data_IF_606272299940
#
_entry.id   IF_606272299940
#
_cell.length_a   1.000
_cell.length_b   1.000
_cell.length_c   1.000
_cell.angle_alpha   90.00
_cell.angle_beta   90.00
_cell.angle_gamma   90.00
#
_symmetry.space_group_name_H-M   'P 1'
#
loop_
_entity.id
_entity.type
_entity.pdbx_description
1 polymer ?
#
# COMPACT_ATOMS: atom_id res chain seq x y z
N UNK A 1 59.78 34.22 -18.99
CA UNK A 1 58.98 33.10 -19.96
C UNK A 1 58.70 32.06 -19.68
N UNK A 2 57.07 32.23 -19.50
CA UNK A 2 55.62 31.70 -20.62
C UNK A 2 56.00 30.02 -20.84
N UNK A 3 54.68 29.58 -20.93
CA UNK A 3 54.42 28.42 -21.35
C UNK A 3 53.34 28.37 -20.28
N UNK A 4 52.27 27.86 -19.80
CA UNK A 4 50.93 27.87 -20.05
C UNK A 4 51.23 26.82 -21.39
N UNK A 5 50.40 25.51 -20.87
CA UNK A 5 49.84 24.74 -21.37
C UNK A 5 48.58 24.36 -21.02
N UNK A 6 47.35 24.55 -21.24
CA UNK A 6 46.26 24.30 -20.38
C UNK A 6 45.53 23.23 -21.20
N UNK A 7 45.13 22.21 -20.49
CA UNK A 7 43.72 21.56 -20.99
C UNK A 7 43.46 20.13 -20.24
N UNK A 8 42.33 20.01 -19.57
CA UNK A 8 41.23 18.92 -19.57
C UNK A 8 41.74 17.36 -18.90
N UNK A 9 40.60 17.45 -18.01
CA UNK A 9 39.71 16.13 -17.73
C UNK A 9 40.02 15.70 -16.43
N UNK A 10 39.38 15.80 -15.86
CA UNK A 10 38.60 14.68 -14.37
C UNK A 10 38.23 15.95 -13.74
N UNK A 11 36.81 16.43 -14.15
CA UNK A 11 35.65 16.61 -13.25
C UNK A 11 34.77 16.16 -13.46
N UNK A 12 35.30 14.63 -12.36
CA UNK A 12 34.20 14.20 -11.73
C UNK A 12 33.27 14.45 -10.99
N UNK A 13 32.13 14.92 -11.58
CA UNK A 13 30.49 15.10 -10.86
C UNK A 13 30.56 14.05 -10.67
N UNK A 14 30.73 14.15 -9.03
CA UNK A 14 29.61 12.79 -8.23
C UNK A 14 28.29 13.15 -8.40
N UNK A 15 27.39 13.52 -8.97
CA UNK A 15 26.38 12.89 -9.27
C UNK A 15 26.05 12.09 -8.54
N UNK A 16 26.04 12.03 -7.17
CA UNK A 16 25.25 11.19 -6.11
C UNK A 16 23.99 11.22 -6.35
N UNK A 17 23.66 10.02 -7.58
CA UNK A 17 21.93 9.70 -7.25
C UNK A 17 22.02 9.14 -6.14
N UNK A 18 21.74 9.83 -4.87
CA UNK A 18 20.80 9.54 -3.65
C UNK A 18 19.35 9.38 -4.34
N UNK A 19 19.37 8.09 -4.95
CA UNK A 19 17.99 7.43 -4.71
C UNK A 19 17.70 7.07 -2.73
N UNK A 20 17.26 7.91 -2.62
CA UNK A 20 17.05 8.07 -0.90
C UNK A 20 15.36 7.42 -0.70
N UNK A 21 15.87 6.13 -0.99
CA UNK A 21 15.13 5.10 -0.31
C UNK A 21 14.68 5.34 1.14
N UNK A 22 13.77 6.59 1.26
CA UNK A 22 13.33 6.97 2.78
C UNK A 22 13.07 5.65 3.22
N UNK A 23 13.31 5.02 4.02
CA UNK A 23 13.05 3.91 4.74
C UNK A 23 11.86 4.27 5.58
N UNK A 24 11.30 3.51 5.93
CA UNK A 24 9.59 3.50 6.68
C UNK A 24 10.06 4.04 7.52
N UNK A 25 9.66 5.45 8.37
CA UNK A 25 10.07 6.15 9.45
C UNK A 25 9.25 5.58 10.97
N UNK A 26 10.44 4.45 11.45
CA UNK A 26 10.20 4.04 12.81
C UNK A 26 9.28 4.85 13.48
N UNK A 27 8.12 5.02 14.22
CA UNK A 27 8.09 6.07 15.25
C UNK A 27 7.12 5.71 16.59
N UNK A 28 7.49 6.05 17.85
CA UNK A 28 7.11 5.55 18.95
C UNK A 28 5.53 6.39 19.47
N UNK A 29 4.82 6.26 19.18
CA UNK A 29 3.21 5.94 19.95
C UNK A 29 3.11 5.95 21.12
N UNK A 30 2.22 6.51 21.94
CA UNK A 30 2.07 5.83 23.56
C UNK A 30 0.66 4.77 22.75
N UNK A 31 -0.44 5.30 22.08
CA UNK A 31 -1.55 4.65 21.89
C UNK A 31 -1.67 4.00 20.45
N UNK A 32 -1.45 4.76 19.16
CA UNK A 32 -2.10 4.25 18.23
C UNK A 32 -1.09 4.93 17.24
N UNK A 33 -1.01 4.47 16.28
CA UNK A 33 -0.04 4.74 15.11
C UNK A 33 -1.28 4.75 13.61
N UNK A 34 -0.85 5.28 13.01
CA UNK A 34 -1.45 5.84 11.47
C UNK A 34 0.12 6.06 10.55
N UNK A 35 -1.29 4.51 9.72
CA UNK A 35 -0.06 4.24 8.59
C UNK A 35 -1.06 4.65 7.38
N UNK A 36 0.08 4.83 6.48
CA UNK A 36 -0.65 5.49 4.85
C UNK A 36 -0.76 4.34 4.33
N UNK A 37 -1.74 3.96 3.31
CA UNK A 37 -1.86 2.98 2.50
C UNK A 37 -1.26 3.41 0.82
N UNK A 38 -1.02 4.46 0.61
CA UNK A 38 -0.22 4.85 -0.94
C UNK A 38 0.43 6.01 -0.36
N UNK A 39 0.80 5.93 -1.14
CA UNK A 39 1.50 7.70 -1.21
C UNK A 39 0.74 9.30 -1.41
N UNK A 40 0.29 9.29 -0.37
CA UNK A 40 -0.68 10.19 -0.01
C UNK A 40 -0.26 11.44 0.27
N UNK A 41 -1.10 12.82 -0.19
CA UNK A 41 -0.74 13.88 0.28
C UNK A 41 -1.59 13.98 1.70
N UNK A 42 -0.40 14.56 2.67
CA UNK A 42 -1.16 15.13 3.69
C UNK A 42 -1.73 16.57 3.63
N UNK A 43 -2.34 16.73 4.49
CA UNK A 43 -2.85 18.61 4.72
C UNK A 43 -2.40 18.96 5.89
N UNK A 44 -2.45 20.51 5.95
CA UNK A 44 -2.18 21.18 6.61
C UNK A 44 -2.83 21.78 7.35
N UNK A 45 -3.69 21.90 8.90
CA UNK A 45 -4.39 23.18 9.34
C UNK A 45 -3.69 24.42 9.27
N UNK A 46 -3.84 25.80 9.04
CA UNK A 46 -3.09 26.62 9.31
C UNK A 46 -2.89 26.34 10.92
N UNK A 47 -1.86 27.23 11.97
CA UNK A 47 -0.75 26.43 12.84
C UNK A 47 -2.03 26.68 14.01
N UNK A 48 -2.16 25.75 14.70
CA UNK A 48 -2.99 25.85 15.31
C UNK A 48 -4.70 25.94 15.52
N UNK A 49 -4.88 25.45 13.75
CA UNK A 49 -6.17 25.10 13.93
C UNK A 49 -6.55 23.74 14.16
N UNK A 50 -7.64 23.28 14.58
CA UNK A 50 -8.05 21.79 14.79
C UNK A 50 -9.24 21.96 13.37
N UNK A 51 -9.14 21.53 12.89
CA UNK A 51 -9.69 21.18 11.40
C UNK A 51 -11.26 20.06 11.92
N UNK A 52 -12.17 21.01 11.33
CA UNK A 52 -14.11 20.40 11.81
C UNK A 52 -14.57 20.18 10.60
N UNK A 53 -14.22 20.67 9.31
CA UNK A 53 -14.61 20.34 7.91
C UNK A 53 -13.28 20.48 7.08
N UNK A 54 -13.01 19.43 6.13
CA UNK A 54 -12.29 19.30 4.65
C UNK A 54 -11.77 21.00 4.17
N UNK A 55 -12.59 21.74 4.35
CA UNK A 55 -11.90 23.42 3.36
C UNK A 55 -11.54 23.64 4.32
N UNK A 56 -11.03 23.39 5.72
CA UNK A 56 -10.19 24.29 6.42
C UNK A 56 -8.68 23.62 5.63
N UNK A 57 -8.74 22.37 5.26
CA UNK A 57 -7.41 21.75 5.01
C UNK A 57 -6.40 22.15 3.81
N UNK A 58 -4.93 22.19 3.56
CA UNK A 58 -4.57 22.39 2.63
C UNK A 58 -3.54 21.71 2.58
N UNK A 59 -3.53 21.24 1.23
CA UNK A 59 -2.43 19.56 1.30
C UNK A 59 -1.23 20.71 0.67
N UNK A 60 -0.12 19.56 1.59
CA UNK A 60 1.45 20.73 1.55
C UNK A 60 2.60 19.38 1.02
N UNK A 61 2.47 18.39 0.09
CA UNK A 61 3.05 17.03 -0.28
C UNK A 61 2.41 15.99 0.26
N UNK A 62 3.57 15.12 -0.93
CA UNK A 62 2.82 13.69 -0.47
C UNK A 62 4.05 13.34 0.60
N UNK A 63 3.38 12.00 1.41
CA UNK A 63 3.96 10.69 2.01
C UNK A 63 4.21 10.04 1.72
N UNK A 64 5.39 8.98 1.49
CA UNK A 64 5.26 7.45 1.02
C UNK A 64 4.85 6.84 1.67
N UNK A 65 4.02 5.85 1.48
CA UNK A 65 3.22 4.98 2.25
C UNK A 65 3.82 4.00 2.72
N UNK A 66 3.22 3.65 4.05
CA UNK A 66 3.77 2.43 4.69
C UNK A 66 5.15 2.97 6.02
N UNK A 67 4.84 4.07 6.11
CA UNK A 67 5.70 4.93 7.18
C UNK A 67 4.83 4.87 8.64
N UNK A 68 4.85 4.43 9.46
CA UNK A 68 4.37 4.50 10.52
C UNK A 68 4.27 6.09 11.63
N UNK A 69 3.40 6.69 11.74
CA UNK A 69 3.00 8.05 12.19
C UNK A 69 2.56 7.81 13.58
N UNK A 70 2.77 8.55 14.95
CA UNK A 70 2.33 8.90 15.89
C UNK A 70 1.11 9.34 15.83
N UNK A 71 -0.36 9.18 16.01
CA UNK A 71 -1.62 10.07 16.18
C UNK A 71 -1.44 10.42 17.42
N UNK A 72 -1.68 12.24 16.87
CA UNK A 72 -1.58 13.47 18.40
C UNK A 72 -2.54 13.59 18.58
N UNK A 73 -3.96 13.70 17.32
CA UNK A 73 -5.37 13.37 17.90
C UNK A 73 -6.27 13.36 17.15
N UNK A 74 -7.18 12.97 17.11
CA UNK A 74 -8.27 12.39 16.15
C UNK A 74 -9.43 13.37 16.12
N UNK A 75 -10.28 13.71 15.04
CA UNK A 75 -11.06 14.55 14.91
C UNK A 75 -12.28 14.26 14.02
N UNK A 76 -13.97 14.23 14.25
CA UNK A 76 -14.64 14.01 13.62
C UNK A 76 -14.77 14.92 12.42
N UNK A 77 -15.00 14.57 11.07
CA UNK A 77 -14.79 15.85 9.87
C UNK A 77 -16.57 15.53 9.66
N UNK A 78 -17.41 16.87 9.11
CA UNK A 78 -18.14 17.02 8.54
C UNK A 78 -18.17 17.16 7.58
N UNK A 79 -18.57 15.66 6.66
CA UNK A 79 -18.52 15.19 5.19
C UNK A 79 -19.46 15.65 4.31
N UNK A 80 -19.38 16.85 3.58
CA UNK A 80 -20.19 17.25 2.39
C UNK A 80 -19.40 18.19 1.23
N UNK A 81 -18.46 19.03 1.88
CA UNK A 81 -17.46 19.76 1.00
C UNK A 81 -16.13 19.62 0.70
N UNK A 82 -15.46 19.51 -0.12
CA UNK A 82 -13.76 19.66 -0.36
C UNK A 82 -13.20 18.41 -1.58
N UNK A 83 -12.59 18.50 -1.93
CA UNK A 83 -11.44 17.83 -2.86
C UNK A 83 -11.17 16.38 -1.96
N UNK A 84 -11.37 15.68 -3.07
CA UNK A 84 -11.06 14.05 -2.39
C UNK A 84 -9.71 14.07 -2.00
N UNK A 85 -8.91 12.93 -1.08
CA UNK A 85 -10.31 12.00 -0.13
C UNK A 85 -11.01 12.70 0.80
N UNK A 86 -10.92 13.93 1.46
CA UNK A 86 -11.53 14.15 1.67
C UNK A 86 -13.08 14.40 2.06
N UNK A 87 -13.76 14.76 0.94
CA UNK A 87 -15.40 14.67 0.66
C UNK A 87 -15.96 13.85 1.21
N UNK A 88 -15.01 12.20 1.05
CA UNK A 88 -16.03 10.91 1.69
C UNK A 88 -15.20 10.66 2.89
N UNK A 89 -14.54 11.94 3.78
CA UNK A 89 -13.65 11.72 5.17
C UNK A 89 -14.25 11.75 6.38
N UNK A 90 -14.64 10.94 7.22
CA UNK A 90 -15.64 10.79 8.57
C UNK A 90 -15.02 11.31 9.19
N UNK A 91 -13.10 10.87 9.65
CA UNK A 91 -12.55 11.56 10.55
C UNK A 91 -11.48 12.06 10.51
N UNK A 92 -10.62 12.88 10.89
CA UNK A 92 -9.05 13.23 10.47
C UNK A 92 -8.03 12.71 11.48
N UNK A 93 -6.75 12.03 11.42
CA UNK A 93 -6.27 12.13 12.26
C UNK A 93 -4.60 12.73 12.43
N UNK A 94 -4.64 13.47 13.38
CA UNK A 94 -2.92 14.68 13.42
C UNK A 94 -1.95 13.75 13.42
N UNK A 95 -1.28 13.89 12.48
CA UNK A 95 -0.01 13.24 13.06
C UNK A 95 1.45 14.19 12.72
N UNK A 96 2.48 14.19 13.59
CA UNK A 96 2.97 15.54 13.46
C UNK A 96 2.49 16.90 13.91
N UNK A 97 3.41 17.89 13.80
CA UNK A 97 2.99 19.23 14.24
C UNK A 97 1.37 20.29 14.15
N UNK A 98 1.24 19.86 12.38
CA UNK A 98 0.12 20.68 11.96
C UNK A 98 -0.64 19.87 10.51
N UNK A 99 0.09 18.69 10.49
CA UNK A 99 -0.27 17.36 9.23
C UNK A 99 -1.00 16.33 9.67
N UNK A 100 -2.22 16.25 8.95
CA UNK A 100 -3.43 15.59 8.70
C UNK A 100 -3.75 14.74 7.57
N UNK A 101 -4.22 13.47 7.69
CA UNK A 101 -4.83 12.45 7.19
C UNK A 101 -6.06 12.10 7.33
N UNK A 102 -7.10 11.95 6.18
CA UNK A 102 -8.10 11.04 6.33
C UNK A 102 -8.35 9.44 6.85
N UNK A 103 -9.19 9.22 7.53
CA UNK A 103 -9.47 7.70 7.65
C UNK A 103 -9.61 6.53 6.25
N UNK A 104 -9.33 7.89 5.11
CA UNK A 104 -9.53 6.70 3.71
C UNK A 104 -7.97 6.62 3.50
N UNK A 105 -6.74 7.53 4.01
CA UNK A 105 -5.81 7.51 3.39
C UNK A 105 -5.09 6.67 4.44
N UNK A 106 -5.15 5.97 5.27
CA UNK A 106 -4.08 5.26 6.44
C UNK A 106 -4.95 4.43 7.54
N UNK A 107 -4.31 3.13 7.80
CA UNK A 107 -4.95 2.10 8.61
C UNK A 107 -4.31 2.60 9.56
N UNK A 108 -4.97 2.63 11.09
CA UNK A 108 -4.86 3.22 12.11
C UNK A 108 -4.86 1.95 13.36
N UNK A 109 -3.66 1.69 13.65
CA UNK A 109 -3.17 0.13 14.36
C UNK A 109 -2.77 0.61 15.88
N UNK A 110 -3.75 -0.18 16.80
CA UNK A 110 -3.05 0.30 18.13
C UNK A 110 -1.81 -0.13 18.07
N UNK A 111 -1.01 0.20 18.65
CA UNK A 111 0.45 -0.19 19.60
C UNK A 111 0.40 -1.30 20.61
N UNK A 112 1.62 -1.63 20.25
CA UNK A 112 1.79 -3.03 21.14
C UNK A 112 0.35 -4.13 20.80
N UNK A 113 -0.50 -4.44 20.00
CA UNK A 113 -1.46 -5.31 19.95
C UNK A 113 -1.81 -5.44 18.46
N UNK A 114 -1.89 -6.95 18.41
CA UNK A 114 -1.96 -7.18 17.29
C UNK A 114 -3.85 -7.51 17.11
N UNK A 115 -4.17 -6.98 15.48
CA UNK A 115 -5.65 -6.34 15.71
C UNK A 115 -5.90 -7.24 14.43
N UNK A 116 -6.70 -8.02 14.16
CA UNK A 116 -7.29 -8.60 13.17
C UNK A 116 -8.11 -6.96 11.78
N UNK A 117 -8.30 -5.98 12.47
CA UNK A 117 -9.24 -4.65 11.52
C UNK A 117 -8.74 -3.87 11.97
N UNK A 118 -8.12 -2.98 11.76
CA UNK A 118 -7.63 -1.70 11.74
C UNK A 118 -8.63 -0.56 12.31
N UNK A 119 -8.73 -0.17 13.02
CA UNK A 119 -9.00 0.48 14.23
C UNK A 119 -9.99 1.76 13.75
N UNK A 120 -9.66 2.54 12.64
CA UNK A 120 -10.59 3.06 11.91
C UNK A 120 -11.52 3.05 11.13
N UNK A 121 -11.71 1.03 10.80
CA UNK A 121 -12.16 0.27 9.44
C UNK A 121 -12.89 -0.60 10.56
N UNK A 122 -14.47 -0.90 10.13
CA UNK A 122 -15.41 -2.04 10.63
C UNK A 122 -15.63 -2.77 9.83
N UNK A 123 -15.06 -4.08 9.49
CA UNK A 123 -15.32 -5.17 8.85
C UNK A 123 -17.04 -6.23 9.20
N UNK A 124 -17.63 -6.23 8.59
CA UNK A 124 -19.06 -7.29 9.18
C UNK A 124 -18.60 -8.56 8.70
N UNK A 125 -18.92 -9.77 9.45
CA UNK A 125 -19.02 -10.82 8.78
C UNK A 125 -18.92 -11.40 7.56
N UNK A 126 -20.10 -10.16 6.48
CA UNK A 126 -20.23 -10.70 5.38
C UNK A 126 -19.84 -9.55 4.26
N UNK A 127 -19.13 -8.40 4.99
CA UNK A 127 -18.17 -7.53 4.14
C UNK A 127 -17.15 -8.51 3.17
N UNK A 128 -16.54 -7.74 2.14
CA UNK A 128 -15.86 -8.38 1.57
C UNK A 128 -14.63 -7.29 1.63
N UNK A 129 -14.40 -6.41 3.01
CA UNK A 129 -13.38 -5.37 3.21
C UNK A 129 -12.10 -6.18 3.33
N UNK A 130 -11.23 -6.00 2.16
CA UNK A 130 -10.01 -6.14 2.50
C UNK A 130 -8.88 -5.40 2.52
N UNK A 131 -7.68 -5.89 2.67
CA UNK A 131 -6.19 -5.03 2.59
C UNK A 131 -5.26 -5.98 1.90
N UNK A 132 -4.55 -5.62 0.98
CA UNK A 132 -3.77 -6.77 0.24
C UNK A 132 -2.58 -5.77 -0.76
N UNK A 133 -1.48 -6.44 -0.28
CA UNK A 133 -0.39 -5.36 -0.82
C UNK A 133 0.66 -6.31 -1.44
N UNK A 134 1.38 -6.20 -2.08
CA UNK A 134 3.32 -6.66 -3.21
C UNK A 134 3.97 -6.80 -2.21
N UNK A 135 4.91 -8.22 -2.39
CA UNK A 135 6.08 -8.17 -1.46
C UNK A 135 7.15 -7.34 -2.64
N UNK A 136 8.23 -6.32 -2.07
CA UNK A 136 8.91 -5.84 -2.99
C UNK A 136 9.77 -5.55 -2.66
N UNK A 137 10.65 -6.30 -2.89
CA UNK A 137 12.24 -6.77 -2.40
C UNK A 137 13.29 -7.18 -3.47
N UNK A 138 14.44 -7.53 -3.82
CA UNK A 138 15.35 -8.21 -4.43
C UNK A 138 15.80 -9.26 -4.41
N UNK A 139 14.97 -9.64 -3.86
CA UNK A 139 14.72 -11.60 -3.05
C UNK A 139 13.73 -11.89 -2.60
N UNK A 140 14.16 -13.44 -1.93
CA UNK A 140 12.97 -14.12 -0.86
C UNK A 140 12.99 -13.54 0.63
N UNK A 141 11.81 -13.29 0.58
CA UNK A 141 11.88 -12.41 2.32
C UNK A 141 11.35 -13.89 3.35
N UNK A 142 12.25 -13.78 4.46
CA UNK A 142 11.92 -14.26 5.78
C UNK A 142 10.48 -14.35 6.36
N UNK A 143 9.72 -15.41 6.52
CA UNK A 143 8.37 -14.77 6.83
C UNK A 143 8.79 -15.49 8.67
N UNK A 144 8.44 -15.09 9.41
CA UNK A 144 8.45 -14.79 10.86
C UNK A 144 7.27 -15.61 11.86
N UNK A 145 7.37 -16.54 12.68
CA UNK A 145 5.95 -17.14 13.69
C UNK A 145 5.68 -15.90 14.29
N UNK A 146 6.45 -14.79 14.74
CA UNK A 146 6.30 -13.75 15.54
C UNK A 146 6.68 -12.41 15.28
N UNK A 147 6.40 -11.39 15.65
CA UNK A 147 6.89 -9.98 15.26
C UNK A 147 8.32 -10.11 16.04
N UNK A 148 9.24 -10.78 16.59
CA UNK A 148 10.16 -10.10 17.39
C UNK A 148 11.63 -10.95 16.30
N UNK A 149 11.38 -11.81 15.04
CA UNK A 149 12.50 -11.93 14.67
C UNK A 149 13.28 -13.62 14.97
N UNK A 150 12.16 -14.23 15.97
CA UNK A 150 12.95 -15.00 17.12
C UNK A 150 13.15 -16.38 15.91
N UNK A 151 11.90 -16.83 15.03
CA UNK A 151 11.49 -17.94 14.54
C UNK A 151 11.29 -17.72 13.21
N UNK A 152 12.03 -17.71 12.40
CA UNK A 152 11.69 -17.79 11.05
C UNK A 152 10.55 -19.73 10.73
N UNK A 153 9.19 -18.92 9.98
CA UNK A 153 8.72 -19.87 9.99
C UNK A 153 8.58 -20.69 8.16
N UNK A 154 9.17 -19.42 7.15
CA UNK A 154 8.96 -19.72 5.85
C UNK A 154 9.55 -18.51 5.44
N UNK A 155 9.23 -18.41 3.72
CA UNK A 155 10.10 -17.43 2.88
C UNK A 155 8.72 -17.24 1.89
N UNK A 156 8.91 -16.31 1.63
CA UNK A 156 8.00 -15.28 0.72
C UNK A 156 8.86 -14.81 -0.73
N UNK A 157 8.04 -15.03 -1.95
CA UNK A 157 9.03 -14.72 -3.18
C UNK A 157 8.76 -12.88 -3.29
N UNK A 158 9.46 -12.28 -3.71
CA UNK A 158 9.46 -10.92 -4.42
C UNK A 158 8.22 -10.83 -5.63
N UNK A 159 7.14 -9.79 -5.79
CA UNK A 159 6.42 -9.87 -6.37
C UNK A 159 4.53 -10.85 -5.93
N UNK A 160 4.97 -11.33 -5.08
CA UNK A 160 3.59 -11.70 -4.70
C UNK A 160 2.64 -10.98 -4.11
N UNK A 161 1.91 -11.38 -4.46
CA UNK A 161 0.62 -10.78 -3.51
C UNK A 161 -0.39 -11.33 -2.67
N UNK A 162 -0.44 -10.69 -1.47
CA UNK A 162 -0.64 -11.34 -0.22
C UNK A 162 -2.03 -10.52 0.70
N UNK A 163 -2.90 -10.85 0.63
CA UNK A 163 -4.54 -10.13 2.00
C UNK A 163 -3.49 -10.28 3.11
N UNK A 164 -3.49 -9.21 3.29
CA UNK A 164 -3.21 -8.61 4.69
C UNK A 164 -3.94 -9.09 6.24
N UNK A 165 -3.82 -10.10 6.95
CA UNK A 165 -4.97 -10.90 8.08
C UNK A 165 -5.10 -10.29 9.42
N UNK A 166 -3.52 -10.10 9.86
CA UNK A 166 -3.91 -8.90 10.45
C UNK A 166 -1.96 -7.84 11.03
N UNK A 167 -2.29 -7.34 11.50
CA UNK A 167 -1.26 -6.18 11.84
C UNK A 167 -0.75 -6.01 13.31
N UNK A 168 0.40 -5.51 13.27
CA UNK A 168 1.20 -5.06 14.59
C UNK A 168 1.92 -4.41 14.50
N UNK A 169 1.47 -3.14 15.31
CA UNK A 169 2.18 -1.97 15.25
C UNK A 169 2.93 -1.61 16.98
N UNK A 170 4.89 -2.12 16.86
CA UNK A 170 5.74 -2.58 17.98
C UNK A 170 5.30 -0.85 18.74
N UNK A 171 6.12 -1.08 20.21
CA UNK A 171 6.39 0.26 21.11
C UNK A 171 7.56 0.79 20.61
N UNK A 172 8.72 0.20 19.58
CA UNK A 172 9.71 0.36 19.21
C UNK A 172 9.38 1.07 17.63
N UNK A 173 8.16 1.04 17.33
CA UNK A 173 7.79 1.68 16.17
C UNK A 173 7.83 0.70 14.91
N UNK A 174 7.97 -0.58 15.15
CA UNK A 174 8.14 -1.64 13.95
C UNK A 174 6.58 -1.91 13.48
N UNK A 175 6.75 -2.03 12.03
CA UNK A 175 5.02 -2.28 11.61
C UNK A 175 5.01 -3.63 11.44
N UNK A 176 4.94 -4.69 11.36
CA UNK A 176 4.62 -6.17 10.78
C UNK A 176 2.52 -6.45 10.16
N UNK A 177 2.66 -6.76 8.98
CA UNK A 177 2.05 -7.68 8.73
C UNK A 177 1.84 -9.28 8.69
N UNK A 178 0.57 -9.88 9.17
CA UNK A 178 0.24 -11.28 8.66
C UNK A 178 0.06 -11.81 7.47
N UNK A 179 0.56 -12.53 7.28
CA UNK A 179 0.15 -13.09 5.32
C UNK A 179 -0.92 -14.32 5.82
N UNK A 180 -1.44 -14.62 6.90
CA UNK A 180 -2.44 -15.65 7.00
C UNK A 180 -1.54 -16.85 8.23
N UNK A 181 -2.32 -17.75 8.38
CA UNK A 181 -1.11 -18.74 9.39
C UNK A 181 -0.18 -18.42 10.84
N UNK A 182 -0.31 -16.97 11.44
CA UNK A 182 0.91 -16.31 11.85
C UNK A 182 2.07 -16.36 10.65
N UNK A 183 2.25 -15.96 9.97
CA UNK A 183 2.67 -15.85 9.16
C UNK A 183 3.46 -14.23 9.00
N UNK A 184 4.52 -13.87 9.41
CA UNK A 184 4.97 -12.02 9.74
C UNK A 184 5.54 -12.01 9.10
N UNK A 185 5.62 -10.59 8.34
CA UNK A 185 6.33 -9.61 7.70
C UNK A 185 6.57 -8.20 8.08
N UNK A 186 7.49 -8.44 8.51
CA UNK A 186 8.13 -6.39 8.71
C UNK A 186 7.29 -5.46 7.45
N UNK A 187 6.47 -4.65 7.05
CA UNK A 187 5.95 -4.17 6.38
C UNK A 187 6.81 -3.17 5.52
N UNK A 188 7.68 -3.13 5.79
CA UNK A 188 9.07 -2.26 4.97
C UNK A 188 9.15 -2.85 3.71
N UNK A 189 8.77 -4.63 3.85
CA UNK A 189 9.07 -5.09 1.89
C UNK A 189 8.06 -5.32 1.79
N UNK A 190 6.99 -4.59 1.93
CA UNK A 190 5.56 -4.62 0.61
C UNK A 190 5.80 -2.72 0.10
N UNK A 191 5.72 -2.86 -1.16
CA UNK A 191 5.32 -1.73 -1.39
C UNK A 191 4.48 -0.67 -1.16
N UNK A 192 5.18 0.43 -0.88
CA UNK A 192 4.56 1.83 -0.54
C UNK A 192 2.55 2.01 -0.53
N UNK A 193 2.66 1.26 -1.52
CA UNK A 193 0.85 1.10 -2.18
C UNK A 193 0.17 -0.22 -1.58
N UNK A 194 -0.43 -0.20 -0.87
CA UNK A 194 -1.55 -1.58 -0.73
C UNK A 194 -2.52 -0.65 -1.28
N UNK A 195 -2.72 -2.22 -1.89
CA UNK A 195 -4.74 -2.54 -2.16
C UNK A 195 -5.96 -2.24 -0.92
N UNK A 196 -6.81 -1.97 -0.86
CA UNK A 196 -7.55 -1.98 -0.07
C UNK A 196 -9.16 -2.02 -0.74
N UNK A 197 -10.17 -2.26 -0.15
CA UNK A 197 -11.87 -2.46 -0.34
C UNK A 197 -11.99 -2.36 1.18
N UNK A 198 -12.33 -1.09 1.96
CA UNK A 198 -13.17 -0.54 3.18
C UNK A 198 -14.22 -0.50 2.82
N UNK A 199 -15.99 -0.51 3.16
CA UNK A 199 -16.59 -0.36 3.75
C UNK A 199 -17.00 0.75 4.48
N UNK A 200 -16.31 2.00 4.26
CA UNK A 200 -16.59 3.32 5.43
C UNK A 200 -18.32 3.55 6.13
N UNK A 201 -19.20 2.77 5.74
CA UNK A 201 -20.66 3.16 5.93
C UNK A 201 -20.70 2.56 7.64
N UNK A 202 -19.76 1.62 7.80
CA UNK A 202 -20.20 0.88 9.06
C UNK A 202 -19.56 1.76 10.45
N UNK A 203 -18.39 2.82 10.36
CA UNK A 203 -17.86 3.23 10.94
C UNK A 203 -18.58 4.98 11.51
N UNK A 204 -19.89 5.01 10.90
CA UNK A 204 -20.58 6.23 11.20
C UNK A 204 -21.41 6.10 11.77
N UNK A 205 -21.80 6.76 12.90
CA UNK A 205 -23.06 6.55 14.63
C UNK A 205 -24.22 6.90 13.66
N UNK A 206 -24.53 8.25 13.26
CA UNK A 206 -25.74 8.88 12.73
C UNK A 206 -25.91 9.14 11.66
N UNK A 207 -27.33 8.56 10.88
CA UNK A 207 -27.83 9.66 9.71
C UNK A 207 -27.36 8.50 8.34
N UNK A 208 -28.51 7.95 7.72
CA UNK A 208 -28.96 7.49 6.32
C UNK A 208 -27.34 6.98 5.25
N UNK A 209 -27.53 5.55 5.14
CA UNK A 209 -26.86 4.48 4.10
C UNK A 209 -26.11 5.46 2.98
N UNK A 210 -25.76 6.04 2.67
CA UNK A 210 -25.41 6.59 1.14
C UNK A 210 -23.80 6.85 1.24
N UNK A 211 -23.45 6.77 2.17
CA UNK A 211 -21.57 6.53 1.81
C UNK A 211 -21.35 5.01 1.08
N UNK A 212 -20.50 5.64 0.51
CA UNK A 212 -19.24 4.76 -1.07
C UNK A 212 -18.40 3.91 -0.42
N UNK A 213 -18.20 2.61 -0.94
CA UNK A 213 -16.58 1.88 -0.40
C UNK A 213 -15.93 2.85 -0.94
N UNK A 214 -14.71 3.68 -0.25
CA UNK A 214 -13.30 3.37 -0.53
C UNK A 214 -12.44 2.39 -1.15
N UNK A 215 -12.16 2.62 -2.38
CA UNK A 215 -11.36 1.01 -3.18
C UNK A 215 -10.01 1.65 -3.81
N UNK A 216 -9.06 1.33 -4.08
CA UNK A 216 -8.12 1.08 -4.33
C UNK A 216 -7.45 -0.43 -5.13
N UNK A 217 -8.22 -0.56 -6.10
CA UNK A 217 -7.50 -1.67 -6.57
C UNK A 217 -6.84 -2.14 -8.08
N UNK A 218 -6.16 -0.97 -7.93
CA UNK A 218 -4.89 -0.94 -8.67
C UNK A 218 -3.96 -0.49 -8.29
N UNK A 219 -2.53 -1.38 -8.26
CA UNK A 219 -1.09 -0.45 -8.06
C UNK A 219 0.16 -0.54 -9.07
N UNK A 220 0.91 0.50 -8.96
CA UNK A 220 2.00 0.36 -9.86
C UNK A 220 3.31 0.07 -9.31
N UNK A 221 3.84 -0.92 -9.90
CA UNK A 221 5.41 -1.37 -9.50
C UNK A 221 6.01 -0.58 -9.21
N UNK A 222 6.85 -0.24 -8.25
CA UNK A 222 8.07 0.00 -8.34
C UNK A 222 9.48 -0.46 -9.03
N UNK A 223 9.38 -2.12 -8.25
CA UNK A 223 10.10 -2.96 -9.10
C UNK A 223 9.33 -4.10 -9.96
N UNK A 224 9.09 -3.70 -11.17
CA UNK A 224 8.93 -5.06 -11.85
C UNK A 224 9.49 -6.07 -11.82
N UNK A 225 8.35 -7.32 -11.44
CA UNK A 225 9.00 -8.83 -11.65
C UNK A 225 9.02 -9.03 -12.42
N UNK A 226 9.67 -10.21 -12.90
CA UNK A 226 9.31 -11.37 -13.97
C UNK A 226 8.48 -12.29 -13.26
N UNK A 227 7.31 -12.50 -14.25
CA UNK A 227 6.41 -13.55 -14.00
C UNK A 227 6.69 -14.62 -15.32
N UNK A 228 6.58 -16.08 -14.85
CA UNK A 228 6.77 -17.22 -15.31
C UNK A 228 5.29 -18.07 -15.72
N UNK A 229 4.78 -17.97 -17.13
CA UNK A 229 3.18 -18.97 -17.21
C UNK A 229 3.35 -20.19 -17.17
N UNK A 230 3.02 -20.79 -16.38
CA UNK A 230 3.39 -22.77 -15.62
C UNK A 230 1.87 -23.06 -16.47
N UNK A 231 2.06 -24.53 -16.18
CA UNK A 231 1.00 -25.27 -17.26
C UNK A 231 1.65 -26.11 -18.36
N UNK A 232 0.57 -26.63 -19.30
CA UNK A 232 1.40 -27.42 -20.38
C UNK A 232 0.87 -26.97 -21.42
N UNK A 233 -0.62 -25.85 -21.54
CA UNK A 233 -1.01 -25.14 -22.54
C UNK A 233 -1.13 -23.54 -22.46
N UNK A 234 -0.88 -23.19 -23.54
CA UNK A 234 -1.20 -21.82 -23.43
C UNK A 234 -2.00 -21.04 -22.96
N UNK A 235 -1.89 -20.13 -21.95
CA UNK A 235 -2.66 -19.35 -21.67
C UNK A 235 -3.44 -17.87 -22.21
N UNK A 236 -4.80 -17.70 -22.40
CA UNK A 236 -5.35 -16.54 -22.42
C UNK A 236 -5.59 -15.08 -21.69
N UNK A 237 -5.00 -14.25 -22.19
CA UNK A 237 -4.90 -12.89 -21.45
C UNK A 237 -6.03 -12.45 -21.92
N UNK A 238 -6.07 -10.97 -21.09
CA UNK A 238 -7.26 -10.34 -21.49
C UNK A 238 -6.76 -8.86 -21.75
N UNK A 239 -7.32 -7.81 -22.48
CA UNK A 239 -7.05 -6.50 -22.45
C UNK A 239 -7.42 -5.07 -21.31
N UNK A 240 -8.54 -5.93 -21.05
CA UNK A 240 -8.63 -4.98 -19.28
C UNK A 240 -9.27 -5.85 -18.14
N UNK A 241 -8.66 -5.86 -16.85
CA UNK A 241 -8.98 -6.50 -16.00
C UNK A 241 -10.07 -6.65 -15.30
N UNK A 242 -11.14 -7.66 -15.14
CA UNK A 242 -12.64 -7.87 -14.75
C UNK A 242 -13.76 -7.48 -15.66
N UNK A 243 -13.20 -7.55 -17.48
CA UNK A 243 -14.24 -7.39 -18.34
C UNK A 243 -14.51 -8.66 -18.91
N UNK A 244 -14.41 -10.09 -18.14
CA UNK A 244 -14.60 -11.67 -18.27
C UNK A 244 -13.99 -11.58 -19.63
N UNK A 245 -14.49 -12.53 -20.66
CA UNK A 245 -13.94 -12.85 -21.95
C UNK A 245 -14.15 -11.92 -22.72
N UNK A 246 -15.07 -10.82 -22.05
CA UNK A 246 -15.12 -9.45 -23.65
C UNK A 246 -14.13 -9.03 -23.98
N UNK A 247 -13.37 -9.20 -24.05
CA UNK A 247 -11.91 -8.96 -24.61
C UNK A 247 -11.10 -9.31 -24.61
N UNK A 248 -11.03 -10.87 -25.17
CA UNK A 248 -9.33 -11.30 -25.28
C UNK A 248 -7.97 -10.88 -26.14
N UNK A 249 -7.41 -11.09 -25.47
CA UNK A 249 -5.90 -10.72 -25.93
C UNK A 249 -4.99 -11.74 -26.35
N UNK A 250 -3.96 -11.80 -26.09
CA UNK A 250 -3.03 -13.09 -26.83
C UNK A 250 -3.15 -14.66 -25.70
N UNK A 251 -2.79 -15.33 -26.67
CA UNK A 251 -2.23 -16.49 -25.85
C UNK A 251 -0.83 -16.25 -25.22
N UNK A 252 -0.32 -16.40 -24.15
CA UNK A 252 1.06 -16.83 -23.94
C UNK A 252 1.37 -18.38 -23.26
N UNK A 253 3.00 -18.53 -24.25
CA UNK A 253 3.08 -20.06 -24.22
C UNK A 253 3.40 -20.40 -22.65
N UNK A 254 3.49 -22.02 -22.45
CA UNK A 254 4.02 -22.57 -21.24
C UNK A 254 5.54 -21.56 -21.28
N UNK A 255 5.88 -21.91 -19.99
CA UNK A 255 7.33 -21.23 -19.69
C UNK A 255 7.56 -20.21 -20.10
N UNK A 256 6.99 -19.54 -20.62
CA UNK A 256 7.51 -17.76 -21.42
C UNK A 256 7.37 -17.28 -19.57
N UNK A 257 8.36 -15.87 -20.10
CA UNK A 257 8.66 -15.01 -19.28
C UNK A 257 8.18 -13.61 -19.27
N UNK A 258 7.66 -12.97 -18.19
CA UNK A 258 7.39 -11.59 -19.03
C UNK A 258 7.09 -10.53 -17.54
N UNK A 259 7.80 -9.79 -18.04
CA UNK A 259 7.88 -8.50 -17.00
C UNK A 259 6.56 -7.86 -16.81
N UNK A 260 6.16 -8.12 -15.23
CA UNK A 260 4.64 -7.32 -14.98
C UNK A 260 5.38 -6.01 -14.42
N UNK A 261 4.13 -5.14 -14.64
CA UNK A 261 4.73 -3.39 -14.25
C UNK A 261 3.64 -2.77 -13.25
N UNK A 262 2.14 -3.44 -13.70
CA UNK A 262 0.81 -3.06 -12.78
C UNK A 262 0.71 -4.55 -12.68
N UNK A 263 -0.46 -4.21 -10.76
CA UNK A 263 -1.15 -5.30 -10.55
C UNK A 263 -2.25 -4.80 -10.01
N UNK A 264 -3.38 -5.86 -10.58
CA UNK A 264 -5.02 -5.43 -9.86
C UNK A 264 -5.63 -6.50 -9.10
N UNK A 265 -6.21 -5.66 -8.25
CA UNK A 265 -6.10 -6.81 -7.12
C UNK A 265 -7.68 -6.43 -6.58
N UNK A 266 -8.84 -7.13 -7.53
CA UNK A 266 -10.18 -6.63 -7.54
C UNK A 266 -10.96 -8.06 -6.52
N UNK A 267 -11.07 -8.19 -5.05
CA UNK A 267 -12.14 -9.12 -4.04
C UNK A 267 -10.66 -10.86 -4.25
N UNK A 268 -11.09 -10.67 -3.13
CA UNK A 268 -10.16 -11.75 -2.61
C UNK A 268 -10.54 -12.90 -3.12
N UNK A 269 -12.07 -13.31 -3.60
CA UNK A 269 -12.49 -14.46 -4.59
C UNK A 269 -11.93 -14.86 -6.14
N UNK A 270 -11.29 -13.55 -6.56
CA UNK A 270 -10.92 -13.90 -8.25
C UNK A 270 -9.76 -13.48 -7.80
N UNK A 271 -8.58 -13.17 -7.20
CA UNK A 271 -7.08 -13.01 -6.62
C UNK A 271 -6.58 -11.83 -8.18
N UNK A 272 -5.27 -11.93 -8.29
CA UNK A 272 -4.58 -10.31 -8.71
C UNK A 272 -5.12 -10.90 -10.14
N UNK A 273 -4.89 -9.84 -11.06
CA UNK A 273 -4.22 -9.54 -12.17
C UNK A 273 -3.15 -9.07 -12.53
N UNK A 274 -2.23 -9.50 -13.46
CA UNK A 274 -1.15 -8.98 -13.76
C UNK A 274 -0.28 -8.87 -14.80
N UNK A 275 -0.51 -7.37 -15.01
CA UNK A 275 -0.24 -6.33 -16.21
C UNK A 275 1.36 -6.79 -17.07
N UNK A 276 1.27 -7.74 -18.21
CA UNK A 276 2.63 -8.35 -18.83
C UNK A 276 3.03 -7.64 -19.83
N UNK A 277 2.23 -6.61 -20.41
CA UNK A 277 2.29 -5.36 -21.32
C UNK A 277 0.92 -4.56 -21.43
N UNK A 278 1.42 -3.78 -22.67
CA UNK A 278 -0.19 -3.18 -23.18
C UNK A 278 -1.12 -3.64 -23.49
N UNK A 279 -2.47 -3.79 -22.40
CA UNK A 279 -3.71 -4.25 -23.07
C UNK A 279 -3.34 -5.99 -22.86
N UNK A 280 -2.13 -6.61 -22.17
CA UNK A 280 -1.87 -7.43 -21.91
C UNK A 280 -2.12 -8.07 -20.01
N UNK A 281 -3.33 -8.57 -19.91
CA UNK A 281 -3.54 -8.26 -18.13
C UNK A 281 -3.83 -10.31 -18.29
N UNK A 282 -3.02 -10.98 -17.30
CA UNK A 282 -3.47 -12.22 -17.33
C UNK A 282 -3.54 -12.48 -15.88
N UNK A 283 -4.63 -13.24 -15.33
CA UNK A 283 -5.14 -13.75 -13.86
C UNK A 283 -4.35 -14.77 -13.09
N UNK A 284 -3.99 -14.12 -11.90
CA UNK A 284 -3.15 -15.04 -11.33
C UNK A 284 -4.77 -16.80 -11.08
N UNK A 285 -4.16 -17.39 -11.60
CA UNK A 285 -4.58 -18.85 -10.90
C UNK A 285 -3.45 -20.15 -10.28
N UNK A 286 -3.94 -21.06 -9.78
CA UNK A 286 -3.10 -22.19 -8.94
C UNK A 286 -2.15 -22.73 -10.09
N UNK A 287 -2.54 -22.29 -10.82
CA UNK A 287 -1.37 -22.89 -11.98
C UNK A 287 -1.00 -21.87 -12.85
N UNK A 288 -1.05 -20.69 -12.85
CA UNK A 288 -0.30 -19.95 -13.67
C UNK A 288 0.97 -18.95 -13.49
N UNK A 289 0.93 -18.69 -12.46
CA UNK A 289 2.25 -17.80 -12.21
C UNK A 289 3.15 -17.50 -10.82
N UNK A 290 4.16 -17.89 -11.54
CA UNK A 290 5.62 -17.51 -9.89
C UNK A 290 6.53 -16.84 -10.19
#
# INVERSE_FOLDING_TARGET
>A
MKKLVWLLGLGTLLVSLSFILQQPQNVKAETMVAIPVEDSSFVTAGKGVTPTKATQLQPTGPVYGLSAWKIQATVPLISDRGPEPWIRASQAYKIGQDTWLTDGQVLVVPQGKIVKTPANFKILSYDTSFTAGIVDNDGPVALWGSTDYTRQVGTVKPGSVWTITHYYAGTDGSVWFDLGNNQWIPSFYFNNDLFHNFNTSYNYPNSDNNYTSQRRTVVKLRHPFVVTIHGDAPKQTIKFPNSGDMFPGIYLDPNSQWLCYDVNYYNELTGPWYQLGPEVWLRASYDSLD
#
